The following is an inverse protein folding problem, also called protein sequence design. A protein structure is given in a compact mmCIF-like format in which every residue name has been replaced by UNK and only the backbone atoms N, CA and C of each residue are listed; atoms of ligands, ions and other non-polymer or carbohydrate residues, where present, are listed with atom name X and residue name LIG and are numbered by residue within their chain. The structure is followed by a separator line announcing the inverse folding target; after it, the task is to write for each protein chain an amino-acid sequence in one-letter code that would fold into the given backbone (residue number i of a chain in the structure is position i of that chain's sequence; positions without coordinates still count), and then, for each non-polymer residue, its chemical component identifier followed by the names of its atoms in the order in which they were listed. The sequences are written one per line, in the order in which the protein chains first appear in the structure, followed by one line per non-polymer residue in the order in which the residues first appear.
data_IF_897037796553
#
_entry.id   IF_897037796553
#
_cell.length_a   1.000
_cell.length_b   1.000
_cell.length_c   1.000
_cell.angle_alpha   90.00
_cell.angle_beta   90.00
_cell.angle_gamma   90.00
#
_symmetry.space_group_name_H-M   'P 1'
#
loop_
_entity.id
_entity.type
_entity.pdbx_description
1 polymer ?
#
# COMPACT_ATOMS: atom_id res chain seq x y z
N UNK A 1 6.07 17.99 -8.34
CA UNK A 1 5.58 17.46 -7.23
C UNK A 1 6.27 18.96 -6.48
N UNK A 2 5.60 19.59 -5.76
CA UNK A 2 6.53 20.28 -4.39
C UNK A 2 6.29 19.37 -2.94
N UNK A 3 5.87 18.74 -2.67
CA UNK A 3 6.37 17.81 -1.36
C UNK A 3 6.09 16.23 -1.97
N UNK A 4 6.71 15.22 -1.27
CA UNK A 4 7.05 14.41 -1.57
C UNK A 4 6.71 13.60 0.44
N UNK A 5 5.83 12.90 0.57
CA UNK A 5 5.92 12.54 2.15
C UNK A 5 6.92 11.55 2.29
N UNK A 6 7.21 10.05 1.32
CA UNK A 6 8.27 9.44 1.69
C UNK A 6 8.05 8.75 0.38
N UNK A 7 9.31 8.02 0.07
CA UNK A 7 9.48 7.09 -1.01
C UNK A 7 9.12 5.71 -0.64
N UNK A 8 8.60 4.76 -1.74
CA UNK A 8 8.14 3.56 -1.66
C UNK A 8 9.26 2.66 -2.53
N UNK A 9 8.79 1.33 -2.23
CA UNK A 9 9.68 0.81 -3.28
C UNK A 9 9.04 0.19 -4.46
N UNK A 10 9.24 -0.29 -5.79
CA UNK A 10 8.33 -1.27 -6.65
C UNK A 10 7.50 -2.10 -6.31
N UNK A 11 6.95 -2.01 -5.01
CA UNK A 11 6.25 -3.19 -4.61
C UNK A 11 4.92 -3.15 -4.28
N UNK A 12 3.87 -4.00 -4.51
CA UNK A 12 2.45 -3.50 -3.97
C UNK A 12 2.33 -3.13 -2.67
N UNK A 13 1.85 -2.10 -2.25
CA UNK A 13 1.56 -1.46 -1.04
C UNK A 13 -0.03 -1.31 -0.96
N UNK A 14 -0.50 -1.39 0.30
CA UNK A 14 -1.71 -1.49 1.18
C UNK A 14 -1.88 -1.07 2.28
N UNK A 15 -2.70 -0.54 2.71
CA UNK A 15 -3.10 0.64 3.60
C UNK A 15 -3.45 1.93 3.81
N UNK A 16 -3.46 2.56 5.00
CA UNK A 16 -3.60 4.11 4.63
C UNK A 16 -4.75 4.84 3.70
N UNK A 17 -5.32 3.81 3.51
CA UNK A 17 -6.41 4.17 2.17
C UNK A 17 -6.12 3.44 1.02
N UNK A 18 -5.08 2.70 0.76
CA UNK A 18 -4.80 2.50 0.00
C UNK A 18 -5.57 0.76 0.24
N UNK A 19 -5.96 0.65 -1.00
CA UNK A 19 -6.64 -1.02 -1.47
C UNK A 19 -5.85 -2.17 -2.08
N UNK A 20 -6.52 -3.38 -1.78
CA UNK A 20 -6.21 -4.43 -2.73
C UNK A 20 -7.58 -5.17 -2.49
N UNK A 21 -8.48 -5.80 -3.59
CA UNK A 21 -9.48 -6.38 -3.46
C UNK A 21 -10.91 -5.54 -2.39
N UNK A 22 -10.33 -4.36 -2.42
CA UNK A 22 -11.47 -3.67 -1.40
C UNK A 22 -11.11 -3.72 0.19
N UNK A 23 -10.56 -4.75 0.75
CA UNK A 23 -9.48 -4.41 1.86
C UNK A 23 -8.83 -3.65 2.25
N UNK A 24 -8.56 -3.46 3.20
CA UNK A 24 -6.81 -3.18 3.70
C UNK A 24 -7.39 -1.24 3.77
N UNK A 25 -7.92 -0.67 3.52
CA UNK A 25 -8.40 0.79 3.72
C UNK A 25 -7.89 1.11 5.01
N UNK A 26 -8.09 0.30 5.98
CA UNK A 26 -8.56 0.89 7.46
C UNK A 26 -6.91 0.73 8.11
N UNK A 27 -6.27 -0.05 7.37
CA UNK A 27 -4.83 -0.43 8.11
C UNK A 27 -4.07 1.13 8.40
N UNK A 28 -3.97 1.26 9.84
CA UNK A 28 -2.97 2.56 10.18
C UNK A 28 -1.60 2.74 10.10
N UNK A 29 -1.09 1.75 8.82
CA UNK A 29 0.36 1.80 8.62
C UNK A 29 -0.02 1.01 7.06
N UNK A 30 1.10 1.63 6.21
CA UNK A 30 1.49 0.86 5.12
C UNK A 30 1.85 -0.22 5.36
N UNK A 31 1.78 -1.25 3.97
CA UNK A 31 2.71 -2.65 4.34
C UNK A 31 2.43 -2.52 3.07
N UNK A 32 3.59 -3.71 2.55
CA UNK A 32 3.55 -4.24 1.38
C UNK A 32 2.95 -6.03 1.79
N UNK A 33 2.07 -5.85 0.22
CA UNK A 33 1.37 -7.12 -0.07
C UNK A 33 2.22 -8.40 -0.25
N UNK A 34 1.89 -9.40 0.52
CA UNK A 34 2.65 -10.66 -0.26
C UNK A 34 2.26 -11.01 -1.40
N UNK A 35 3.46 -11.23 -2.15
CA UNK A 35 3.41 -11.97 -3.94
C UNK A 35 2.29 -12.69 -3.94
N UNK A 36 1.78 -13.82 -3.42
CA UNK A 36 1.07 -15.11 -3.61
C UNK A 36 -0.16 -14.51 -3.29
N UNK A 37 -0.98 -12.91 -3.32
CA UNK A 37 -2.10 -12.56 -3.16
C UNK A 37 -2.32 -12.10 -4.09
N UNK A 38 -1.42 -11.38 -5.42
CA UNK A 38 -1.74 -10.55 -6.74
C UNK A 38 -1.09 -11.43 -7.50
N UNK A 39 -0.70 -12.50 -7.47
CA UNK A 39 -0.20 -13.63 -8.40
C UNK A 39 -1.22 -14.18 -9.42
#
# INVERSE_FOLDING_TARGET
MKYVGFDIPKEFVVGYGLDFDEKYRNLSFIGVLAKHMYS
#
